data_IF_881452272203
#
_entry.id   IF_881452272203
#
_cell.length_a   1.000
_cell.length_b   1.000
_cell.length_c   1.000
_cell.angle_alpha   90.00
_cell.angle_beta   90.00
_cell.angle_gamma   90.00
#
_symmetry.space_group_name_H-M   'P 1'
#
loop_
_entity.id
_entity.type
_entity.pdbx_description
1 polymer ?
#
# COMPACT_ATOMS: atom_id res chain seq x y z
N UNK A 1 0.58 5.14 -33.47
CA UNK A 1 1.98 4.90 -33.88
C UNK A 1 2.13 2.91 -33.40
N UNK A 2 2.36 2.14 -34.22
CA UNK A 2 1.62 0.65 -33.83
C UNK A 2 2.70 -0.02 -33.11
N UNK A 3 2.44 -0.71 -32.09
CA UNK A 3 2.83 -1.70 -31.43
C UNK A 3 4.07 -2.37 -32.01
N UNK A 4 4.02 -2.62 -32.53
CA UNK A 4 5.31 -2.96 -33.61
C UNK A 4 6.47 -1.88 -33.74
N UNK A 5 6.62 -1.11 -34.05
CA UNK A 5 6.72 0.57 -34.15
C UNK A 5 7.59 1.02 -32.87
N UNK A 6 6.53 0.41 -31.48
CA UNK A 6 6.93 0.63 -30.30
C UNK A 6 8.37 -0.44 -30.19
N UNK A 7 7.91 -1.46 -30.33
CA UNK A 7 8.74 -2.69 -30.02
C UNK A 7 10.43 -2.42 -31.13
N UNK A 8 10.30 -1.68 -31.79
CA UNK A 8 11.60 -1.14 -32.66
C UNK A 8 11.61 -1.81 -34.49
N UNK A 9 10.28 -1.96 -34.34
CA UNK A 9 10.23 -2.51 -36.08
C UNK A 9 10.27 -2.02 -36.75
N UNK A 10 11.05 -0.65 -37.56
CA UNK A 10 11.19 -0.26 -39.08
C UNK A 10 11.24 -0.72 -40.38
N UNK A 11 11.30 -1.79 -40.43
CA UNK A 11 11.15 -2.66 -41.55
C UNK A 11 9.44 -2.77 -41.88
N UNK A 12 9.35 -3.28 -43.46
CA UNK A 12 7.69 -3.70 -44.37
C UNK A 12 7.96 -5.07 -43.66
N UNK A 13 6.56 -5.20 -43.15
CA UNK A 13 6.37 -6.68 -42.75
C UNK A 13 5.90 -7.68 -43.31
N UNK A 14 5.90 -7.57 -44.80
CA UNK A 14 5.33 -8.46 -45.41
C UNK A 14 6.46 -9.14 -46.57
N UNK A 15 6.90 -10.67 -46.36
CA UNK A 15 7.69 -11.26 -46.64
C UNK A 15 9.25 -11.61 -46.00
N UNK A 16 9.60 -10.82 -44.94
CA UNK A 16 10.35 -10.64 -43.83
C UNK A 16 10.28 -11.83 -43.06
N UNK A 17 11.63 -12.54 -41.98
CA UNK A 17 11.07 -13.38 -41.67
C UNK A 17 11.19 -12.42 -39.76
N UNK A 18 10.50 -13.56 -39.48
CA UNK A 18 10.09 -13.01 -37.85
C UNK A 18 11.38 -12.37 -36.96
N UNK A 19 12.25 -13.28 -37.07
CA UNK A 19 13.66 -13.50 -37.02
C UNK A 19 14.28 -11.92 -36.83
N UNK A 20 13.71 -11.68 -37.75
CA UNK A 20 14.49 -10.34 -38.47
C UNK A 20 13.86 -9.07 -37.84
N UNK A 21 12.90 -9.01 -37.66
CA UNK A 21 12.13 -8.13 -36.98
C UNK A 21 12.27 -7.92 -36.00
N UNK A 22 12.90 -8.40 -34.88
CA UNK A 22 13.20 -8.78 -33.22
C UNK A 22 12.31 -8.86 -32.57
N UNK A 23 10.96 -9.32 -33.20
CA UNK A 23 9.97 -9.60 -32.47
C UNK A 23 9.80 -11.21 -32.07
N UNK A 24 10.89 -11.88 -32.57
CA UNK A 24 10.71 -13.46 -31.87
C UNK A 24 10.96 -13.57 -30.50
N UNK A 25 9.64 -13.97 -30.01
CA UNK A 25 9.65 -14.39 -28.71
C UNK A 25 9.67 -15.82 -28.79
N UNK A 26 9.95 -16.33 -26.93
CA UNK A 26 9.82 -17.41 -27.20
C UNK A 26 7.88 -18.14 -27.32
N UNK A 27 7.30 -16.87 -27.18
CA UNK A 27 5.96 -17.05 -27.65
C UNK A 27 5.46 -17.90 -28.74
N UNK A 28 5.92 -17.13 -29.71
CA UNK A 28 5.79 -17.23 -31.30
C UNK A 28 6.66 -18.42 -31.89
N UNK A 29 7.45 -19.15 -31.07
CA UNK A 29 8.12 -19.85 -31.04
C UNK A 29 7.69 -21.63 -30.81
N UNK A 30 6.69 -21.26 -29.56
CA UNK A 30 6.25 -22.46 -28.62
C UNK A 30 4.81 -22.49 -29.59
N UNK A 31 4.48 -21.47 -29.97
CA UNK A 31 2.80 -21.78 -30.60
C UNK A 31 2.77 -22.02 -32.00
N UNK A 32 4.37 -22.00 -32.30
CA UNK A 32 4.25 -22.86 -33.96
C UNK A 32 4.37 -24.08 -34.06
N UNK A 33 5.83 -24.33 -33.15
CA UNK A 33 6.24 -25.75 -32.44
C UNK A 33 5.18 -26.52 -32.07
N UNK A 34 4.46 -26.52 -31.17
CA UNK A 34 3.95 -26.88 -30.08
C UNK A 34 2.07 -26.79 -30.57
N UNK A 35 1.94 -26.28 -31.65
CA UNK A 35 0.08 -26.33 -32.04
C UNK A 35 -0.73 -25.89 -31.04
N UNK A 36 0.13 -25.00 -29.67
CA UNK A 36 -0.67 -24.69 -28.59
C UNK A 36 -0.40 -23.19 -28.87
N UNK A 37 -1.78 -22.34 -28.62
CA UNK A 37 -1.65 -20.64 -27.99
C UNK A 37 -0.85 -20.75 -26.79
N UNK A 38 -0.32 -19.32 -26.81
CA UNK A 38 0.51 -19.01 -25.79
C UNK A 38 0.08 -17.16 -25.72
N UNK A 39 0.13 -16.90 -24.61
CA UNK A 39 0.87 -15.73 -24.04
C UNK A 39 2.09 -15.26 -23.46
N UNK A 40 2.30 -13.99 -24.05
CA UNK A 40 3.95 -13.81 -23.25
C UNK A 40 3.42 -12.00 -23.22
N UNK A 41 3.79 -11.41 -21.73
CA UNK A 41 4.08 -10.00 -21.82
C UNK A 41 5.53 -9.64 -22.61
N UNK A 42 6.50 -8.71 -23.05
CA UNK A 42 7.63 -7.96 -23.58
C UNK A 42 7.59 -6.93 -23.18
N UNK A 43 8.57 -6.73 -22.38
CA UNK A 43 9.04 -5.14 -21.89
C UNK A 43 10.20 -4.67 -22.58
N UNK A 44 10.35 -3.66 -23.16
CA UNK A 44 11.39 -3.08 -24.14
C UNK A 44 11.74 -1.49 -23.28
N UNK A 45 12.41 -0.70 -22.30
CA UNK A 45 12.00 0.41 -22.13
C UNK A 45 10.92 0.59 -21.52
N UNK A 46 10.18 1.80 -21.73
CA UNK A 46 8.94 2.20 -21.33
C UNK A 46 7.90 1.56 -22.18
N UNK A 47 7.82 0.74 -22.88
CA UNK A 47 7.16 -0.51 -24.01
C UNK A 47 6.38 -1.55 -23.12
N UNK A 48 5.72 -2.00 -22.79
CA UNK A 48 4.89 -3.26 -22.28
C UNK A 48 3.87 -3.35 -23.08
N UNK A 49 4.53 -4.64 -24.00
CA UNK A 49 3.37 -5.35 -25.25
C UNK A 49 2.61 -6.74 -24.44
N UNK A 50 1.75 -6.84 -24.65
CA UNK A 50 1.28 -8.76 -24.31
C UNK A 50 1.07 -8.85 -25.91
N UNK A 51 1.75 -10.29 -25.95
CA UNK A 51 1.79 -10.82 -27.54
C UNK A 51 0.91 -11.99 -27.03
N UNK A 52 -0.03 -12.39 -27.76
CA UNK A 52 -1.13 -13.63 -27.72
C UNK A 52 -0.87 -14.21 -29.20
N UNK A 53 0.00 -15.23 -29.11
CA UNK A 53 0.22 -16.33 -30.28
C UNK A 53 -1.09 -17.36 -30.39
N UNK A 54 -1.59 -17.56 -31.64
CA UNK A 54 -2.69 -18.24 -31.86
C UNK A 54 -2.18 -19.39 -32.94
N UNK A 55 -1.61 -20.33 -32.97
CA UNK A 55 -1.48 -21.54 -34.08
C UNK A 55 -2.48 -21.37 -34.39
N UNK A 56 -2.15 -21.64 -36.60
CA UNK A 56 -2.90 -21.73 -37.62
C UNK A 56 -2.46 -23.10 -37.91
N UNK A 57 -3.86 -24.25 -37.48
CA UNK A 57 -3.75 -25.54 -38.15
C UNK A 57 -4.45 -25.99 -38.63
N UNK A 58 -4.41 -26.83 -39.77
CA UNK A 58 -5.00 -27.28 -41.01
C UNK A 58 -4.35 -29.06 -41.04
N UNK A 59 -5.29 -29.76 -41.61
CA UNK A 59 -4.69 -31.55 -41.27
C UNK A 59 -4.09 -31.56 -40.48
N UNK A 60 -4.09 -31.13 -38.96
CA UNK A 60 -3.09 -31.72 -37.96
C UNK A 60 -1.76 -30.90 -38.08
N UNK A 61 -1.41 -30.02 -38.92
CA UNK A 61 0.15 -29.31 -39.41
C UNK A 61 -0.23 -27.94 -38.78
N UNK A 62 0.81 -27.38 -38.10
CA UNK A 62 0.32 -26.05 -38.45
C UNK A 62 1.20 -25.01 -39.30
N UNK A 63 0.72 -24.79 -39.80
CA UNK A 63 0.58 -23.37 -41.12
C UNK A 63 1.44 -22.71 -40.83
N UNK A 64 1.18 -22.14 -39.62
CA UNK A 64 1.50 -20.48 -38.90
C UNK A 64 0.93 -20.20 -37.97
N UNK A 65 1.05 -18.83 -37.57
CA UNK A 65 0.02 -18.14 -36.33
C UNK A 65 0.03 -16.98 -36.79
N UNK A 66 -1.61 -16.63 -35.39
CA UNK A 66 -1.95 -15.36 -35.87
C UNK A 66 -1.14 -14.95 -34.37
N UNK A 67 -0.33 -13.56 -34.32
CA UNK A 67 -0.10 -12.98 -33.35
C UNK A 67 -0.67 -11.53 -33.07
N UNK A 68 -1.34 -11.48 -31.77
CA UNK A 68 -1.96 -10.25 -31.54
C UNK A 68 -1.19 -9.38 -30.62
N UNK A 69 -0.99 -8.14 -30.64
CA UNK A 69 0.10 -7.53 -29.77
C UNK A 69 -0.85 -6.77 -29.51
N UNK A 70 -1.12 -6.37 -27.73
CA UNK A 70 -1.82 -5.10 -27.01
C UNK A 70 -0.96 -4.31 -26.59
N UNK A 71 -0.49 -3.03 -26.63
CA UNK A 71 0.27 -2.02 -26.04
C UNK A 71 -0.55 -1.82 -24.73
N UNK A 72 0.02 -2.60 -23.71
CA UNK A 72 -0.41 -2.21 -22.03
C UNK A 72 0.73 -0.91 -21.49
N UNK A 73 1.30 -0.44 -21.90
CA UNK A 73 2.74 0.25 -21.17
C UNK A 73 1.96 1.59 -20.06
N UNK A 74 0.68 1.59 -20.84
CA UNK A 74 0.15 3.26 -19.52
C UNK A 74 -0.48 2.18 -18.33
N UNK A 75 -1.05 0.93 -18.86
CA UNK A 75 -1.38 -0.07 -17.78
C UNK A 75 -0.50 -0.28 -16.86
N UNK A 76 0.92 -0.72 -17.36
CA UNK A 76 1.86 -1.20 -16.53
C UNK A 76 2.23 0.30 -15.69
N UNK A 77 2.55 1.03 -16.44
CA UNK A 77 2.98 2.49 -15.87
C UNK A 77 2.13 3.14 -14.32
N UNK A 78 0.31 2.89 -14.20
CA UNK A 78 -0.07 3.00 -13.41
C UNK A 78 -0.24 1.86 -12.52
N UNK A 79 -0.02 0.72 -12.53
CA UNK A 79 -0.05 -0.26 -11.63
C UNK A 79 1.53 0.21 -10.97
N UNK A 80 2.46 0.34 -11.42
CA UNK A 80 4.05 0.42 -10.83
C UNK A 80 3.37 2.10 -10.04
N UNK A 81 2.92 2.78 -10.85
CA UNK A 81 3.03 3.88 -9.60
C UNK A 81 2.07 3.92 -8.31
N UNK A 82 0.94 2.82 -8.74
CA UNK A 82 0.18 2.24 -7.52
C UNK A 82 1.12 1.70 -6.68
N UNK A 83 1.34 0.98 -6.85
CA UNK A 83 2.54 0.01 -6.10
C UNK A 83 3.64 0.73 -5.21
N UNK A 84 4.19 1.88 -5.95
CA UNK A 84 5.09 2.88 -5.60
C UNK A 84 4.44 3.48 -3.94
N UNK A 85 3.29 4.37 -4.74
CA UNK A 85 2.41 5.02 -3.39
C UNK A 85 2.13 4.25 -2.43
N UNK A 86 1.67 2.97 -2.62
CA UNK A 86 1.57 2.29 -1.43
C UNK A 86 2.83 1.79 -0.42
N UNK A 87 4.28 1.29 -1.44
CA UNK A 87 5.07 1.39 -0.38
C UNK A 87 5.61 2.70 -0.23
N UNK A 88 5.24 4.05 -0.37
CA UNK A 88 5.67 4.83 0.29
C UNK A 88 4.78 4.80 1.42
N UNK A 89 3.17 5.07 1.47
CA UNK A 89 2.74 5.01 2.58
C UNK A 89 2.58 4.50 3.90
N UNK A 90 3.01 2.83 3.20
CA UNK A 90 3.81 2.12 4.12
C UNK A 90 5.30 2.53 4.73
N UNK A 91 5.40 2.87 3.95
CA UNK A 91 7.28 3.38 4.73
C UNK A 91 7.16 4.92 5.84
N UNK A 92 5.78 5.81 5.52
CA UNK A 92 5.61 6.97 6.33
C UNK A 92 5.18 6.02 7.69
N UNK A 93 4.15 5.20 7.52
CA UNK A 93 3.62 4.83 8.45
C UNK A 93 4.60 4.46 9.48
N UNK A 94 5.78 3.72 8.75
CA UNK A 94 6.72 3.07 9.62
C UNK A 94 7.20 3.81 10.41
N UNK A 95 7.62 4.85 9.81
CA UNK A 95 9.00 6.16 10.07
C UNK A 95 8.08 7.23 11.11
N UNK A 96 6.35 7.14 10.79
CA UNK A 96 5.75 7.86 12.34
C UNK A 96 5.95 7.18 13.69
N UNK A 97 5.61 5.86 13.47
CA UNK A 97 5.79 4.15 14.64
C UNK A 97 7.12 5.06 15.44
N UNK A 98 8.43 4.28 14.51
CA UNK A 98 9.93 4.98 15.21
C UNK A 98 9.72 6.02 15.50
N UNK A 99 9.03 7.42 15.44
CA UNK A 99 9.85 8.41 15.40
C UNK A 99 9.08 8.83 17.24
N UNK A 100 7.59 8.63 17.51
CA UNK A 100 6.87 8.31 18.42
C UNK A 100 7.72 7.33 19.48
N UNK A 101 7.80 6.03 19.26
CA UNK A 101 8.75 5.26 19.89
C UNK A 101 10.05 6.04 20.79
N UNK A 102 10.56 6.49 19.69
CA UNK A 102 11.88 7.49 20.20
C UNK A 102 11.50 8.51 20.99
N UNK A 103 10.91 9.43 20.64
CA UNK A 103 10.16 10.22 21.56
C UNK A 103 9.73 9.97 22.95
N UNK A 104 9.35 8.90 23.17
CA UNK A 104 8.40 8.12 24.12
C UNK A 104 9.72 7.56 24.98
N UNK A 105 11.17 6.84 24.43
CA UNK A 105 11.90 6.57 25.29
C UNK A 105 12.93 7.91 25.78
N UNK A 106 12.87 8.54 24.77
CA UNK A 106 13.68 9.56 25.43
C UNK A 106 13.43 10.58 26.56
N UNK A 107 11.57 10.53 26.58
CA UNK A 107 10.75 11.40 27.80
C UNK A 107 11.35 10.30 28.77
N UNK A 108 10.99 8.98 28.47
CA UNK A 108 11.22 8.15 29.70
C UNK A 108 12.60 8.27 30.25
N UNK A 109 13.75 8.11 29.75
CA UNK A 109 14.96 8.76 30.02
C UNK A 109 15.25 10.04 30.80
N UNK A 110 14.52 10.93 30.41
CA UNK A 110 14.50 12.22 30.89
C UNK A 110 14.20 12.17 32.48
N UNK A 111 12.63 11.68 32.50
CA UNK A 111 11.79 11.24 33.84
C UNK A 111 12.68 10.54 34.76
N UNK A 112 13.16 9.44 34.71
CA UNK A 112 14.32 9.08 35.67
C UNK A 112 15.12 9.82 35.93
N UNK A 113 15.87 10.27 35.66
CA UNK A 113 16.38 11.35 35.86
C UNK A 113 16.10 13.08 36.92
N UNK A 114 14.71 13.13 37.10
CA UNK A 114 13.90 13.56 37.69
C UNK A 114 13.88 13.70 39.10
N UNK A 115 14.00 14.14 40.53
CA UNK A 115 13.62 14.29 41.68
C UNK A 115 12.67 14.40 42.15
N UNK A 116 11.72 15.79 41.33
CA UNK A 116 10.81 16.65 42.18
C UNK A 116 9.71 15.04 41.67
N UNK A 117 8.63 15.29 42.17
CA UNK A 117 7.36 14.23 41.93
C UNK A 117 6.92 14.83 41.24
N UNK A 118 6.86 15.95 40.94
CA UNK A 118 4.96 16.72 40.17
C UNK A 118 6.26 16.64 38.52
N UNK A 119 7.16 16.87 38.31
CA UNK A 119 7.92 17.09 37.51
C UNK A 119 8.00 15.31 36.78
N UNK A 120 7.83 14.46 37.20
CA UNK A 120 7.75 12.97 36.99
C UNK A 120 6.84 12.73 36.67
N UNK A 121 5.50 13.07 37.19
CA UNK A 121 4.35 12.46 37.22
C UNK A 121 3.69 13.43 35.82
N UNK A 122 4.33 14.80 35.54
CA UNK A 122 4.03 15.33 34.06
C UNK A 122 4.58 14.86 32.75
N UNK A 123 5.95 14.07 33.36
CA UNK A 123 6.84 13.24 32.25
C UNK A 123 6.27 11.65 31.82
N UNK A 124 5.44 11.16 33.08
CA UNK A 124 4.65 9.98 32.73
C UNK A 124 3.66 10.56 32.01
N UNK A 125 2.80 11.62 32.43
CA UNK A 125 1.48 12.23 31.37
C UNK A 125 1.94 11.77 30.15
N UNK A 126 3.03 12.74 29.63
CA UNK A 126 3.21 13.29 28.53
C UNK A 126 3.95 11.69 27.76
N UNK A 127 4.12 10.70 28.09
CA UNK A 127 4.68 9.62 27.77
C UNK A 127 3.10 8.70 27.36
N UNK A 128 2.06 9.18 28.37
CA UNK A 128 1.60 7.88 28.22
C UNK A 128 0.01 8.68 27.24
N UNK A 129 0.45 9.84 26.81
CA UNK A 129 -0.38 10.94 25.65
C UNK A 129 0.37 10.75 24.09
N UNK A 130 1.60 10.38 24.40
CA UNK A 130 2.67 10.32 22.96
C UNK A 130 2.11 8.38 22.13
N UNK A 131 1.75 7.43 23.75
CA UNK A 131 1.23 6.11 23.59
C UNK A 131 -0.12 6.17 22.47
N UNK A 132 -1.16 7.44 23.19
CA UNK A 132 -2.46 6.99 22.38
C UNK A 132 -1.83 7.59 21.10
N UNK A 133 -1.08 8.64 21.22
CA UNK A 133 -1.12 8.72 19.32
C UNK A 133 -0.75 8.34 18.22
N UNK A 134 0.37 7.53 18.95
CA UNK A 134 0.83 6.48 18.62
C UNK A 134 -0.04 4.89 18.29
N UNK A 135 -1.16 4.46 19.13
CA UNK A 135 -2.03 3.35 18.82
C UNK A 135 -3.05 4.16 18.03
N UNK A 136 -3.29 5.20 18.14
CA UNK A 136 -4.59 5.83 17.19
C UNK A 136 -3.83 5.63 16.12
N UNK A 137 -2.50 6.47 15.58
CA UNK A 137 -1.96 6.21 14.14
C UNK A 137 -1.93 4.68 13.67
N UNK A 138 -1.59 3.71 14.67
CA UNK A 138 -1.64 2.39 14.55
C UNK A 138 -2.74 2.03 13.81
N UNK A 139 -3.89 2.05 14.28
CA UNK A 139 -5.40 1.55 13.85
C UNK A 139 -5.45 2.17 12.73
N UNK A 140 -5.18 3.46 12.62
CA UNK A 140 -5.74 4.27 11.26
C UNK A 140 -4.87 3.80 10.17
N UNK A 141 -3.79 3.28 10.33
CA UNK A 141 -2.56 2.78 9.37
C UNK A 141 -2.70 1.50 8.86
N UNK A 142 -3.43 0.78 9.02
CA UNK A 142 -3.69 -0.82 9.13
C UNK A 142 -4.86 -0.99 8.04
N UNK A 143 -6.03 0.09 8.25
CA UNK A 143 -6.88 0.03 6.94
C UNK A 143 -6.19 0.08 5.93
N UNK A 144 -6.09 -0.81 4.42
CA UNK A 144 -6.08 -0.23 3.08
C UNK A 144 -6.53 0.50 2.73
N UNK A 145 -8.03 1.45 3.07
CA UNK A 145 -8.92 2.05 2.66
C UNK A 145 -8.62 3.38 3.09
N UNK A 146 -9.28 4.18 2.58
CA UNK A 146 -9.16 6.15 2.70
C UNK A 146 -9.98 6.17 4.14
N UNK A 147 -11.06 5.06 4.26
CA UNK A 147 -11.78 5.61 5.59
C UNK A 147 -11.51 4.23 6.37
N UNK A 148 -12.05 5.15 7.51
CA UNK A 148 -11.75 4.19 8.89
C UNK A 148 -12.82 3.99 9.50
N UNK A 149 -13.24 2.95 10.62
CA UNK A 149 -14.17 2.86 11.51
C UNK A 149 -13.91 3.44 12.74
N UNK A 150 -14.70 4.88 12.84
CA UNK A 150 -14.17 5.54 13.97
C UNK A 150 -14.62 5.17 15.21
N UNK A 151 -15.83 4.97 15.65
CA UNK A 151 -16.16 3.58 16.64
C UNK A 151 -15.19 2.64 17.36
N UNK A 152 -14.31 1.77 16.28
CA UNK A 152 -13.18 1.22 16.76
C UNK A 152 -12.10 1.89 17.39
N UNK A 153 -11.62 3.42 16.70
CA UNK A 153 -11.02 4.38 17.45
C UNK A 153 -11.04 4.89 18.62
N UNK A 154 -12.16 5.53 18.87
CA UNK A 154 -12.69 6.13 20.40
C UNK A 154 -12.71 4.81 20.82
N UNK A 155 -13.19 3.64 20.97
CA UNK A 155 -13.11 2.17 21.42
C UNK A 155 -11.59 2.11 22.40
N UNK A 156 -10.76 2.35 21.23
CA UNK A 156 -9.38 2.11 21.76
C UNK A 156 -8.77 3.26 22.65
N UNK A 157 -9.07 4.25 22.28
CA UNK A 157 -8.78 5.22 23.28
C UNK A 157 -9.26 5.48 24.36
N UNK A 158 -10.69 4.88 24.74
CA UNK A 158 -11.47 4.95 25.90
C UNK A 158 -11.01 3.89 26.86
N UNK A 159 -10.13 2.52 26.42
CA UNK A 159 -9.78 1.62 27.03
C UNK A 159 -8.52 2.12 27.47
N UNK A 160 -7.66 2.81 26.56
CA UNK A 160 -6.31 3.42 27.26
C UNK A 160 -6.40 4.22 28.10
N UNK A 161 -7.35 5.15 28.17
CA UNK A 161 -7.89 5.99 29.42
C UNK A 161 -7.82 5.54 30.93
N UNK A 162 -8.85 4.24 30.51
CA UNK A 162 -9.55 3.25 31.52
C UNK A 162 -8.36 3.19 32.64
N UNK A 163 -6.93 2.26 31.58
CA UNK A 163 -5.95 1.84 32.25
C UNK A 163 -5.19 2.92 32.94
N UNK A 164 -5.06 4.35 32.50
CA UNK A 164 -4.17 5.36 33.04
C UNK A 164 -5.32 6.23 34.20
N UNK A 165 -6.20 6.34 33.77
CA UNK A 165 -6.99 6.97 35.25
C UNK A 165 -7.51 6.42 36.48
N UNK A 166 -7.80 4.48 36.22
CA UNK A 166 -7.80 3.72 37.38
C UNK A 166 -6.99 3.64 38.68
N UNK A 167 -7.21 4.88 39.29
CA UNK A 167 -6.85 4.91 40.74
C UNK A 167 -7.60 4.18 41.92
N UNK A 168 -7.50 3.13 42.00
CA UNK A 168 -8.89 2.75 43.46
C UNK A 168 -9.21 3.44 44.07
N UNK A 169 -8.88 4.74 44.42
CA UNK A 169 -9.88 5.41 44.95
C UNK A 169 -11.18 6.72 44.10
N UNK A 170 -10.70 6.21 43.21
CA UNK A 170 -11.57 7.17 41.97
C UNK A 170 -12.36 6.10 41.02
N UNK A 171 -13.61 5.56 41.25
CA UNK A 171 -13.94 5.00 39.91
C UNK A 171 -14.62 5.64 38.62
N UNK A 172 -14.10 6.01 37.97
CA UNK A 172 -14.55 6.50 36.87
C UNK A 172 -15.25 5.40 35.65
N UNK A 173 -16.29 5.74 34.60
CA UNK A 173 -17.12 5.18 34.13
C UNK A 173 -16.97 5.57 33.04
N UNK A 174 -16.83 5.34 31.99
CA UNK A 174 -16.77 5.60 30.54
C UNK A 174 -17.60 5.32 30.04
N UNK A 175 -18.56 5.94 29.27
CA UNK A 175 -19.91 5.17 28.38
C UNK A 175 -19.99 5.82 26.71
N UNK A 176 -19.75 4.80 25.99
CA UNK A 176 -19.62 5.18 24.53
C UNK A 176 -20.95 5.87 23.71
N UNK A 177 -21.73 6.32 23.80
CA UNK A 177 -23.02 6.36 22.99
C UNK A 177 -22.96 6.87 21.48
N UNK A 178 -23.89 6.26 20.92
CA UNK A 178 -23.78 6.50 19.30
C UNK A 178 -22.51 6.12 18.45
N UNK A 179 -22.49 6.66 17.21
CA UNK A 179 -21.23 5.45 15.93
C UNK A 179 -21.32 6.81 14.87
N UNK A 180 -20.10 7.29 15.16
CA UNK A 180 -19.63 8.01 13.87
C UNK A 180 -19.08 7.35 12.51
N UNK A 181 -19.80 6.32 12.02
CA UNK A 181 -19.63 5.64 10.51
C UNK A 181 -18.05 5.58 10.58
N UNK A 182 -18.14 5.30 9.51
CA UNK A 182 -16.53 5.34 8.59
C UNK A 182 -16.21 7.22 8.20
N UNK A 183 -15.03 7.17 8.67
CA UNK A 183 -14.34 8.57 8.15
C UNK A 183 -13.13 8.61 7.65
N UNK A 184 -12.45 9.50 6.59
CA UNK A 184 -11.79 9.41 6.23
C UNK A 184 -10.45 9.42 7.30
N UNK A 185 -9.22 9.17 6.85
CA UNK A 185 -8.29 9.08 7.61
C UNK A 185 -7.25 9.89 8.61
N UNK A 186 -7.56 10.99 7.70
CA UNK A 186 -7.33 12.10 8.36
C UNK A 186 -8.23 13.34 9.01
N UNK A 187 -9.45 13.19 9.01
CA UNK A 187 -10.32 13.76 9.70
C UNK A 187 -10.28 12.50 11.36
N UNK A 188 -10.18 11.45 10.94
CA UNK A 188 -10.49 10.87 12.22
C UNK A 188 -8.96 10.13 12.96
N UNK A 189 -8.18 10.64 12.68
CA UNK A 189 -7.20 11.34 13.06
C UNK A 189 -6.95 12.06 14.17
N UNK A 190 -7.70 13.42 13.26
CA UNK A 190 -7.52 14.57 14.06
C UNK A 190 -8.76 14.95 14.93
N UNK A 191 -9.74 13.97 14.98
CA UNK A 191 -10.74 13.82 16.14
C UNK A 191 -10.43 13.24 17.14
N UNK A 192 -9.52 12.20 17.25
CA UNK A 192 -9.13 10.88 17.76
C UNK A 192 -7.73 12.06 19.04
N UNK A 193 -7.01 12.79 18.29
CA UNK A 193 -6.52 13.83 19.50
C UNK A 193 -7.55 14.52 20.16
N UNK A 194 -8.27 14.87 19.65
CA UNK A 194 -9.35 15.94 19.94
C UNK A 194 -9.74 15.30 21.13
N UNK A 195 -10.13 14.14 21.21
CA UNK A 195 -10.85 12.86 22.19
C UNK A 195 -9.45 12.78 23.13
N UNK A 196 -8.31 12.54 22.69
CA UNK A 196 -7.72 12.22 23.74
C UNK A 196 -7.51 12.87 24.74
N UNK A 197 -7.43 14.89 23.99
CA UNK A 197 -7.65 16.04 24.99
C UNK A 197 -8.27 16.25 25.67
N UNK A 198 -9.53 16.11 25.58
CA UNK A 198 -10.90 15.87 26.30
C UNK A 198 -10.65 14.93 27.65
N UNK A 199 -10.33 13.80 27.28
CA UNK A 199 -10.31 12.69 28.15
C UNK A 199 -9.14 12.51 29.06
N UNK A 200 -7.91 13.62 28.91
CA UNK A 200 -6.88 13.57 30.11
C UNK A 200 -6.89 14.74 30.60
#
# INVERSE_FOLDING_TARGET
MSALRRLGVQRRLIGEHLSELGAETAATYRAYFNGRPTVEEVERDDVSVVLRCIPLITDGRVDGAVVLMRDVSEMRSRDRALVSKDATIKEIHHRVKNNLQTISSLLRLQGRRLHEPSAKAAIEESVRRIRSIALVHETLSREDGDDVDFGEVVRSLVRMVEEGLTSPDTPVELVIEGGAGKLPSPEATSLAVVITELLQ
#
